data_IF_213804278633
#
_entry.id   IF_213804278633
#
_cell.length_a   1.000
_cell.length_b   1.000
_cell.length_c   1.000
_cell.angle_alpha   90.00
_cell.angle_beta   90.00
_cell.angle_gamma   90.00
#
_symmetry.space_group_name_H-M   'P 1'
#
loop_
_entity.id
_entity.type
_entity.pdbx_description
1 polymer ?
#
# COMPACT_ATOMS: atom_id res chain seq x y z
N UNK A 1 4.65 3.85 24.33
CA UNK A 1 4.63 3.28 23.55
C UNK A 1 6.21 2.13 23.36
N UNK A 2 6.75 0.80 24.70
CA UNK A 2 8.21 0.33 24.64
C UNK A 2 8.14 -0.19 24.07
N UNK A 3 9.20 -0.10 23.32
CA UNK A 3 9.59 -0.66 21.74
C UNK A 3 10.65 -2.27 22.31
N UNK A 4 10.41 -3.00 22.48
CA UNK A 4 11.23 -4.34 22.83
C UNK A 4 11.86 -4.97 21.97
N UNK A 5 13.91 -5.26 22.06
CA UNK A 5 14.40 -5.89 21.24
C UNK A 5 13.76 -7.10 20.79
N UNK A 6 13.96 -7.39 19.55
CA UNK A 6 14.33 -8.75 19.55
C UNK A 6 15.42 -9.30 19.02
N UNK A 7 15.86 -11.04 19.37
CA UNK A 7 16.73 -11.68 19.28
C UNK A 7 16.70 -12.52 18.67
N UNK A 8 15.62 -12.46 17.73
CA UNK A 8 15.95 -13.93 16.19
C UNK A 8 14.98 -12.48 15.69
N UNK A 9 15.55 -12.95 14.57
CA UNK A 9 15.86 -12.22 13.15
C UNK A 9 13.95 -13.28 12.15
N UNK A 10 13.18 -12.90 12.53
CA UNK A 10 11.83 -14.03 11.84
C UNK A 10 11.46 -13.48 10.40
N UNK A 11 12.50 -13.33 9.57
CA UNK A 11 12.42 -12.80 7.81
C UNK A 11 12.08 -14.26 7.55
N UNK A 12 12.88 -15.72 8.03
CA UNK A 12 13.08 -16.41 6.90
C UNK A 12 11.90 -17.17 7.52
N UNK A 13 11.30 -17.55 8.57
CA UNK A 13 10.00 -18.33 9.24
C UNK A 13 8.86 -17.00 8.81
N UNK A 14 8.95 -16.54 8.03
CA UNK A 14 7.74 -15.18 7.36
C UNK A 14 7.94 -16.08 5.93
N UNK A 15 9.31 -16.19 5.49
CA UNK A 15 9.40 -16.06 4.16
C UNK A 15 8.77 -17.64 3.60
N UNK A 16 9.27 -18.33 4.30
CA UNK A 16 8.74 -19.95 4.44
C UNK A 16 7.05 -19.93 4.75
N UNK A 17 6.56 -19.45 5.67
CA UNK A 17 5.46 -19.29 5.70
C UNK A 17 4.28 -18.62 4.78
N UNK A 18 4.73 -17.98 3.86
CA UNK A 18 4.60 -16.94 3.01
C UNK A 18 4.60 -17.69 1.35
N UNK A 19 5.75 -18.71 1.15
CA UNK A 19 6.08 -19.72 0.17
C UNK A 19 5.09 -20.65 0.34
N UNK A 20 4.89 -21.02 1.10
CA UNK A 20 3.76 -22.23 1.25
C UNK A 20 2.40 -22.43 1.09
N UNK A 21 1.93 -21.13 1.59
CA UNK A 21 0.78 -20.45 1.56
C UNK A 21 1.05 -20.32 0.03
N UNK A 22 1.42 -19.49 -0.47
CA UNK A 22 1.57 -18.95 -2.61
C UNK A 22 1.84 -20.76 -3.48
N UNK A 23 2.26 -21.73 -2.96
CA UNK A 23 2.33 -22.70 -3.32
C UNK A 23 0.59 -23.05 -3.19
N UNK A 24 0.22 -23.37 -2.15
CA UNK A 24 -0.79 -24.18 -1.25
C UNK A 24 -2.20 -22.97 -2.62
N UNK A 25 -2.00 -22.07 -2.92
CA UNK A 25 -2.97 -20.83 -3.90
C UNK A 25 -2.35 -21.78 -5.26
N UNK A 26 -1.77 -21.60 -5.41
CA UNK A 26 -0.77 -21.87 -7.04
C UNK A 26 -1.89 -23.77 -7.39
N UNK A 27 -1.61 -24.54 -6.18
CA UNK A 27 -2.12 -25.80 -6.71
C UNK A 27 -3.47 -25.34 -6.97
N UNK A 28 -4.11 -24.68 -6.13
CA UNK A 28 -5.73 -24.81 -6.15
C UNK A 28 -6.58 -23.45 -7.46
N UNK A 29 -5.12 -23.29 -8.50
CA UNK A 29 -5.65 -22.12 -9.24
C UNK A 29 -5.93 -21.13 -8.88
N UNK A 30 -5.71 -20.40 -7.51
CA UNK A 30 -5.83 -18.61 -7.36
C UNK A 30 -4.99 -17.76 -8.21
N UNK A 31 -3.90 -18.28 -8.03
CA UNK A 31 -2.55 -17.89 -8.76
C UNK A 31 -1.99 -18.50 -9.84
N UNK A 32 -1.66 -17.90 -10.84
CA UNK A 32 -1.25 -18.16 -12.14
C UNK A 32 0.41 -18.27 -11.81
N UNK A 33 0.87 -19.12 -12.84
CA UNK A 33 3.03 -19.74 -12.59
C UNK A 33 3.07 -18.31 -12.59
N UNK A 34 2.77 -16.89 -13.76
CA UNK A 34 3.53 -16.22 -13.62
C UNK A 34 3.24 -15.06 -12.26
N UNK A 35 2.28 -15.16 -12.05
CA UNK A 35 1.88 -14.39 -10.31
C UNK A 35 2.60 -15.12 -9.21
N UNK A 36 3.13 -16.23 -9.56
CA UNK A 36 3.45 -17.06 -8.37
C UNK A 36 5.08 -16.50 -8.68
N UNK A 37 5.55 -16.56 -9.79
CA UNK A 37 6.95 -15.96 -10.07
C UNK A 37 7.03 -14.63 -9.58
N UNK A 38 6.03 -13.71 -9.61
CA UNK A 38 6.30 -12.65 -9.47
C UNK A 38 6.43 -12.47 -8.19
N UNK A 39 5.26 -13.35 -7.07
CA UNK A 39 5.02 -12.63 -5.71
C UNK A 39 5.79 -13.49 -5.12
N UNK A 40 7.22 -14.43 -5.32
CA UNK A 40 7.98 -15.18 -4.48
C UNK A 40 8.78 -14.16 -3.95
N UNK A 41 9.23 -14.09 -2.44
CA UNK A 41 10.23 -13.65 -1.81
C UNK A 41 11.51 -13.82 -2.37
N UNK A 42 12.30 -13.30 -2.51
CA UNK A 42 14.19 -13.40 -2.70
C UNK A 42 14.60 -12.36 -1.94
N UNK A 43 15.63 -12.65 -1.15
CA UNK A 43 16.92 -12.33 -0.45
C UNK A 43 16.02 -11.34 0.74
N UNK A 44 15.13 -11.60 1.47
CA UNK A 44 14.41 -10.58 2.00
C UNK A 44 14.80 -10.05 3.63
N UNK A 45 14.50 -8.98 3.69
CA UNK A 45 15.03 -8.26 5.14
C UNK A 45 14.34 -8.06 5.93
N UNK A 46 14.29 -7.45 6.87
CA UNK A 46 13.06 -6.59 7.99
C UNK A 46 13.00 -5.39 7.61
N UNK A 47 11.85 -4.92 8.03
CA UNK A 47 11.49 -3.61 7.29
C UNK A 47 12.42 -2.83 7.83
N UNK A 48 12.76 -1.09 7.05
CA UNK A 48 13.43 -0.74 8.12
C UNK A 48 13.00 1.05 8.69
N UNK A 49 13.52 1.73 9.48
CA UNK A 49 13.23 2.32 10.64
C UNK A 49 13.81 3.11 10.05
N UNK A 50 13.38 4.49 9.66
CA UNK A 50 14.31 5.95 9.80
C UNK A 50 13.48 6.64 9.66
N UNK A 51 13.76 8.50 9.56
CA UNK A 51 13.38 9.71 10.44
C UNK A 51 13.87 10.80 8.97
N UNK A 52 13.00 11.39 8.72
CA UNK A 52 13.31 12.56 7.71
C UNK A 52 12.51 13.71 8.40
N UNK A 53 12.97 14.72 8.46
CA UNK A 53 13.37 16.04 8.94
C UNK A 53 11.87 16.67 8.85
N UNK A 54 10.92 17.05 9.34
CA UNK A 54 10.03 18.01 8.87
C UNK A 54 10.41 19.61 8.57
N UNK A 55 10.77 19.78 7.92
CA UNK A 55 11.64 20.95 7.71
C UNK A 55 10.98 22.29 7.80
N UNK A 56 9.63 22.14 8.05
CA UNK A 56 8.71 23.98 7.83
C UNK A 56 8.62 24.05 8.80
N UNK A 57 8.63 22.89 10.67
CA UNK A 57 8.39 22.96 11.67
C UNK A 57 9.79 23.69 12.56
N UNK A 58 9.47 24.24 13.63
CA UNK A 58 10.67 24.95 14.26
C UNK A 58 11.12 23.27 15.28
N UNK A 59 11.94 23.53 15.43
CA UNK A 59 13.07 22.14 16.23
C UNK A 59 12.94 20.79 14.93
N UNK A 60 12.74 21.57 13.52
CA UNK A 60 13.12 20.28 12.64
C UNK A 60 12.50 18.66 13.16
N UNK A 61 11.31 18.19 13.72
CA UNK A 61 11.12 17.02 14.15
C UNK A 61 11.21 15.93 12.97
N UNK A 62 11.77 14.83 13.39
CA UNK A 62 11.68 13.63 12.72
C UNK A 62 10.31 13.26 12.53
N UNK A 63 10.02 12.83 11.27
CA UNK A 63 8.98 11.73 10.95
C UNK A 63 9.59 10.78 10.74
N UNK A 64 9.00 9.66 11.40
CA UNK A 64 9.66 8.27 11.28
C UNK A 64 8.24 7.78 10.08
N UNK A 65 9.39 7.19 9.10
CA UNK A 65 9.04 6.27 7.70
C UNK A 65 9.09 4.68 8.29
N UNK A 66 8.65 3.95 8.35
CA UNK A 66 8.72 2.32 7.82
C UNK A 66 8.57 1.60 6.52
N UNK A 67 9.98 1.87 5.73
CA UNK A 67 10.55 1.13 4.88
C UNK A 67 10.41 -0.53 4.62
N UNK A 68 9.20 -0.77 4.16
CA UNK A 68 8.84 -2.03 3.53
C UNK A 68 9.60 -2.60 2.14
N UNK A 69 10.40 -1.90 2.19
CA UNK A 69 11.39 -1.97 0.47
C UNK A 69 11.93 -3.41 0.73
N UNK A 70 12.00 -4.35 0.17
CA UNK A 70 12.65 -5.74 -0.07
C UNK A 70 12.71 -6.88 1.11
N UNK A 71 11.06 -6.07 2.15
CA UNK A 71 10.67 -7.17 3.05
C UNK A 71 9.92 -8.64 2.34
N UNK A 72 9.49 -9.48 3.18
CA UNK A 72 9.17 -11.35 3.01
C UNK A 72 8.19 -10.72 2.08
N UNK A 73 6.90 -9.92 2.28
CA UNK A 73 5.75 -9.69 1.80
C UNK A 73 5.96 -8.28 0.22
N UNK A 74 7.15 -8.30 0.03
CA UNK A 74 7.33 -6.90 -0.55
C UNK A 74 6.88 -7.27 -2.43
N UNK A 75 7.04 -8.35 -2.77
CA UNK A 75 6.43 -9.07 -4.01
C UNK A 75 5.74 -9.14 -4.29
N UNK A 76 4.92 -10.08 -2.87
CA UNK A 76 3.67 -10.25 -3.31
C UNK A 76 2.57 -8.81 -3.11
N UNK A 77 2.75 -8.08 -2.74
CA UNK A 77 2.50 -6.79 -2.45
C UNK A 77 2.30 -5.93 -4.05
N UNK A 78 3.35 -6.10 -4.90
CA UNK A 78 3.21 -5.59 -5.99
C UNK A 78 2.23 -6.64 -7.05
N UNK A 79 2.42 -8.00 -7.03
CA UNK A 79 1.40 -8.58 -7.35
C UNK A 79 0.26 -8.17 -7.36
N UNK A 80 -0.12 -8.31 -5.97
CA UNK A 80 -1.73 -7.90 -5.45
C UNK A 80 -2.04 -6.70 -6.25
N UNK A 81 -1.65 -5.30 -5.75
CA UNK A 81 -1.38 -4.12 -6.61
C UNK A 81 -1.49 -4.09 -8.01
N UNK A 82 -0.96 -5.15 -8.90
CA UNK A 82 -1.38 -5.19 -9.90
C UNK A 82 -2.27 -6.19 -10.73
N UNK A 83 -2.63 -7.14 -9.76
CA UNK A 83 -3.57 -8.20 -10.14
C UNK A 83 -4.88 -7.13 -9.44
N UNK A 84 -5.20 -6.43 -8.74
CA UNK A 84 -6.44 -5.41 -7.76
C UNK A 84 -6.42 -4.00 -8.68
N UNK A 85 -5.67 -3.79 -9.97
CA UNK A 85 -5.70 -2.56 -11.06
C UNK A 85 -7.15 -2.01 -11.31
N UNK A 86 -7.99 -3.59 -11.68
CA UNK A 86 -8.88 -3.27 -12.22
C UNK A 86 -10.07 -2.21 -10.98
N UNK A 87 -10.12 -2.98 -9.73
CA UNK A 87 -11.10 -2.54 -8.92
C UNK A 87 -10.22 -0.74 -8.38
N UNK A 88 -9.38 -0.12 -9.13
CA UNK A 88 -8.96 1.22 -8.96
C UNK A 88 -10.15 2.03 -9.06
N UNK A 89 -10.61 1.60 -10.55
CA UNK A 89 -11.37 2.45 -11.84
C UNK A 89 -12.97 1.73 -11.33
N UNK A 90 -14.09 3.06 -10.57
CA UNK A 90 -15.10 3.13 -10.85
C UNK A 90 -15.78 4.68 -10.79
N UNK A 91 -16.87 4.64 -11.42
CA UNK A 91 -17.23 5.48 -11.92
C UNK A 91 -18.24 6.62 -10.97
N UNK A 92 -18.15 6.22 -9.54
CA UNK A 92 -17.97 6.96 -8.39
C UNK A 92 -16.73 7.49 -7.78
N UNK A 93 -16.06 7.41 -8.41
CA UNK A 93 -14.47 8.07 -7.70
C UNK A 93 -14.00 9.14 -8.26
N UNK A 94 -13.62 10.28 -7.59
CA UNK A 94 -13.64 11.73 -7.41
C UNK A 94 -12.22 11.64 -7.98
N UNK A 95 -11.56 12.64 -8.90
CA UNK A 95 -10.04 12.54 -9.17
C UNK A 95 -9.11 13.06 -8.29
N UNK A 96 -9.44 14.48 -7.47
CA UNK A 96 -9.59 15.03 -6.68
C UNK A 96 -10.20 16.00 -5.88
N UNK A 97 -9.67 16.61 -4.78
CA UNK A 97 -10.51 17.55 -3.74
C UNK A 97 -11.11 18.71 -4.62
N UNK A 98 -10.27 19.53 -5.98
CA UNK A 98 -10.96 20.37 -6.76
C UNK A 98 -12.26 19.83 -7.85
N UNK A 99 -11.85 18.30 -8.46
CA UNK A 99 -12.92 18.01 -9.19
C UNK A 99 -14.31 17.66 -8.27
N UNK A 100 -13.83 17.22 -6.92
CA UNK A 100 -14.95 17.36 -5.45
C UNK A 100 -15.45 18.52 -5.65
N UNK A 101 -15.01 19.11 -5.77
CA UNK A 101 -15.78 20.90 -5.01
C UNK A 101 -16.38 21.54 -6.02
N UNK A 102 -16.36 21.31 -7.02
CA UNK A 102 -16.74 21.78 -8.99
C UNK A 102 -18.36 20.66 -8.94
N UNK A 103 -17.92 19.43 -8.97
CA UNK A 103 -18.93 18.54 -8.64
C UNK A 103 -19.98 19.05 -7.73
N UNK A 104 -19.89 18.84 -6.40
CA UNK A 104 -20.82 19.36 -5.31
C UNK A 104 -21.23 20.57 -5.85
N UNK A 105 -20.79 21.98 -6.19
CA UNK A 105 -21.10 22.84 -6.56
C UNK A 105 -22.22 23.43 -7.56
N UNK A 106 -22.40 22.18 -8.80
CA UNK A 106 -23.08 21.85 -9.39
C UNK A 106 -24.37 21.09 -9.61
N UNK A 107 -24.89 20.68 -8.15
CA UNK A 107 -25.95 20.52 -7.83
C UNK A 107 -26.60 21.22 -6.57
N UNK A 108 -28.61 21.61 -7.13
CA UNK A 108 -28.92 22.18 -5.66
C UNK A 108 -29.02 21.39 -4.54
N UNK A 109 -29.35 22.41 -3.53
CA UNK A 109 -29.14 22.22 -2.42
C UNK A 109 -29.37 21.22 -1.44
N UNK A 110 -30.71 21.04 -1.86
CA UNK A 110 -31.43 19.68 -1.26
C UNK A 110 -31.10 18.34 -2.07
N UNK A 111 -30.00 18.34 -2.80
CA UNK A 111 -29.70 16.98 -2.80
C UNK A 111 -27.99 16.67 -2.70
N UNK A 112 -27.25 17.45 -1.94
CA UNK A 112 -25.90 18.23 -1.48
C UNK A 112 -25.91 16.63 -0.50
N UNK A 113 -26.05 16.36 0.23
CA UNK A 113 -25.65 14.92 1.52
C UNK A 113 -25.82 13.75 0.88
N UNK A 114 -27.00 14.04 0.28
CA UNK A 114 -27.05 11.92 -0.55
C UNK A 114 -26.02 11.63 -1.06
N UNK A 115 -25.89 12.81 -2.58
CA UNK A 115 -24.67 12.11 -3.02
C UNK A 115 -23.21 12.58 -2.53
N UNK A 116 -23.08 12.89 -1.29
CA UNK A 116 -21.45 13.06 -0.95
C UNK A 116 -21.05 11.70 -0.36
N UNK A 117 -22.31 11.16 0.06
CA UNK A 117 -22.01 9.13 0.42
C UNK A 117 -21.63 8.64 -0.23
N UNK A 118 -22.07 8.78 -1.62
CA UNK A 118 -21.68 7.76 -2.98
C UNK A 118 -20.19 8.46 -3.58
N UNK A 119 -19.89 9.59 -3.11
CA UNK A 119 -18.46 10.10 -3.94
C UNK A 119 -17.24 9.16 -3.01
N UNK A 120 -16.18 8.63 -3.55
CA UNK A 120 -15.15 7.92 -2.96
C UNK A 120 -14.00 8.92 -3.54
N UNK A 121 -13.55 9.66 -2.89
CA UNK A 121 -11.98 9.95 -3.06
C UNK A 121 -10.93 8.74 -3.51
N UNK A 122 -10.13 9.21 -4.71
CA UNK A 122 -9.85 7.54 -5.39
C UNK A 122 -8.32 7.78 -4.26
N UNK A 123 -8.55 6.68 -3.65
CA UNK A 123 -6.72 6.18 -3.30
C UNK A 123 -5.55 6.39 -3.55
N UNK A 124 -5.39 7.67 -3.74
CA UNK A 124 -3.75 7.80 -3.68
C UNK A 124 -3.06 6.71 -3.58
N UNK A 125 -2.28 5.39 -4.10
CA UNK A 125 -1.33 4.79 -3.90
C UNK A 125 -0.57 5.82 -4.00
N UNK A 126 0.13 5.90 -2.90
CA UNK A 126 1.62 6.59 -3.17
C UNK A 126 2.34 5.87 -3.82
N UNK A 127 2.62 6.57 -4.86
CA UNK A 127 3.69 6.13 -5.45
C UNK A 127 4.69 6.34 -4.68
N UNK A 128 5.45 5.81 -3.60
CA UNK A 128 6.43 5.61 -2.79
C UNK A 128 7.63 5.50 -4.44
N UNK A 129 7.63 5.71 -5.50
CA UNK A 129 9.03 6.08 -5.82
C UNK A 129 9.78 6.68 -4.74
N UNK A 130 10.62 5.66 -3.84
CA UNK A 130 12.03 6.07 -3.28
C UNK A 130 12.53 6.22 -4.23
N UNK A 131 13.48 7.33 -4.47
CA UNK A 131 14.62 7.92 -4.64
C UNK A 131 15.54 6.76 -4.62
N UNK A 132 15.83 6.19 -5.33
CA UNK A 132 16.99 5.13 -5.48
C UNK A 132 18.36 6.01 -4.98
N UNK A 133 18.76 5.82 -3.89
CA UNK A 133 20.02 6.56 -3.31
C UNK A 133 21.31 5.52 -3.16
#
# INVERSE_FOLDING_TARGET
>A
SIFKRITIEPTISKEDKLTRLSIQLRKRGFISDAEYKLARPVGSRFARLYGLPKVHKPNRPLRPILSFVKTFNYRLRLMLAKRLDHLRYSPKIVKDSFDFANIVKSFPESHLIYKCYHLVSRPHLLQYHYPVL
#
